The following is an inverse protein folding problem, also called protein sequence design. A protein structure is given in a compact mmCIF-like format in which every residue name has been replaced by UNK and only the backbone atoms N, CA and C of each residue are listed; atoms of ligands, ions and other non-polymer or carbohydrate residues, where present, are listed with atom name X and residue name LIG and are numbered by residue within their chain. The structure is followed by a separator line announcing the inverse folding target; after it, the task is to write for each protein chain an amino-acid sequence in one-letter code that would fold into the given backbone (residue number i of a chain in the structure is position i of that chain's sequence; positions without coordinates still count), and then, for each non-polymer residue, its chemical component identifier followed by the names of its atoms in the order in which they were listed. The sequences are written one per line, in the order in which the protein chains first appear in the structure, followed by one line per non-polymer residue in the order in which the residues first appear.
data_IF_643548674229
#
_entry.id   IF_643548674229
#
_cell.length_a   1.000
_cell.length_b   1.000
_cell.length_c   1.000
_cell.angle_alpha   90.00
_cell.angle_beta   90.00
_cell.angle_gamma   90.00
#
_symmetry.space_group_name_H-M   'P 1'
#
loop_
_entity.id
_entity.type
_entity.pdbx_description
1 polymer ?
#
# COMPACT_ATOMS: atom_id res chain seq x y z
N UNK A 1 12.86 13.28 17.58
CA UNK A 1 13.13 14.87 16.84
C UNK A 1 14.46 15.00 16.00
N UNK A 2 14.99 14.86 15.70
CA UNK A 2 16.15 15.82 15.13
C UNK A 2 16.03 17.09 14.63
N UNK A 3 17.10 17.74 15.32
CA UNK A 3 17.77 19.16 15.08
C UNK A 3 17.58 19.60 13.28
N UNK A 4 17.21 20.03 13.08
CA UNK A 4 17.65 20.68 11.50
C UNK A 4 19.10 20.75 10.94
N UNK A 5 19.99 21.42 12.21
CA UNK A 5 21.45 20.72 12.75
C UNK A 5 21.86 19.84 12.72
N UNK A 6 20.98 18.97 12.92
CA UNK A 6 21.27 17.40 12.20
C UNK A 6 21.31 16.82 11.25
N UNK A 7 20.32 17.08 10.71
CA UNK A 7 19.95 16.83 9.70
C UNK A 7 20.97 17.17 8.04
N UNK A 8 21.52 18.26 7.90
CA UNK A 8 22.62 18.84 7.68
C UNK A 8 24.31 18.05 7.79
N UNK A 9 24.10 17.84 9.14
CA UNK A 9 25.59 17.20 9.72
C UNK A 9 25.37 15.94 9.52
N UNK A 10 24.02 15.11 9.04
CA UNK A 10 23.81 13.94 8.88
C UNK A 10 24.41 13.62 7.47
N UNK A 11 23.68 14.61 6.69
CA UNK A 11 23.99 14.55 5.10
C UNK A 11 25.57 15.33 4.64
N UNK A 12 26.34 15.84 5.26
CA UNK A 12 27.67 16.23 5.36
C UNK A 12 27.57 17.58 4.76
N UNK A 13 26.30 18.16 4.58
CA UNK A 13 26.67 19.66 4.16
C UNK A 13 27.17 20.23 4.98
N UNK A 14 28.58 21.43 4.22
CA UNK A 14 29.48 21.85 5.14
C UNK A 14 28.73 23.19 5.08
N UNK A 15 27.72 23.56 6.14
CA UNK A 15 27.04 24.98 6.15
C UNK A 15 27.53 25.46 7.11
N UNK A 16 27.67 26.79 7.10
CA UNK A 16 27.78 27.70 8.48
C UNK A 16 26.66 27.84 9.30
N UNK A 17 26.85 27.87 10.50
CA UNK A 17 26.25 28.23 11.17
C UNK A 17 24.66 29.72 11.41
N UNK A 18 25.31 30.61 10.56
CA UNK A 18 24.47 31.89 10.40
C UNK A 18 23.72 30.79 9.52
N UNK A 19 23.90 30.14 8.28
CA UNK A 19 22.95 29.67 7.08
C UNK A 19 22.33 28.43 7.51
N UNK A 20 22.20 27.72 8.82
CA UNK A 20 22.03 26.98 9.27
C UNK A 20 20.67 27.71 9.87
N UNK A 21 20.46 28.90 10.93
CA UNK A 21 19.82 29.73 11.45
C UNK A 21 18.82 30.28 10.31
N UNK A 22 19.29 31.15 9.46
CA UNK A 22 18.43 31.91 8.07
C UNK A 22 17.88 30.42 7.64
N UNK A 23 18.01 29.13 7.43
CA UNK A 23 17.16 28.39 7.10
C UNK A 23 16.35 28.23 8.11
N UNK A 24 16.60 27.80 9.54
CA UNK A 24 15.54 27.69 10.44
C UNK A 24 14.28 28.66 10.49
N UNK A 25 14.62 29.86 10.22
CA UNK A 25 13.95 31.15 10.35
C UNK A 25 13.26 30.95 9.10
N UNK A 26 13.52 30.74 8.28
CA UNK A 26 12.83 30.85 6.59
C UNK A 26 11.87 29.45 6.54
N UNK A 27 12.19 28.11 7.47
CA UNK A 27 11.14 27.37 7.18
C UNK A 27 10.44 27.63 8.55
N UNK A 28 10.54 28.25 9.67
CA UNK A 28 9.36 28.24 10.81
C UNK A 28 8.56 29.66 9.86
N UNK A 29 8.70 30.71 9.30
CA UNK A 29 8.44 31.44 8.78
C UNK A 29 6.96 30.85 7.24
N UNK A 30 7.56 30.08 6.64
CA UNK A 30 7.22 29.27 5.59
C UNK A 30 5.92 28.39 6.43
N UNK A 31 6.16 27.75 7.90
CA UNK A 31 5.52 26.82 8.24
C UNK A 31 3.92 27.82 8.86
N UNK A 32 4.51 29.00 9.60
CA UNK A 32 3.43 29.88 10.22
C UNK A 32 2.59 30.29 8.98
N UNK A 33 3.50 30.83 7.65
CA UNK A 33 2.36 31.26 6.55
C UNK A 33 1.63 30.00 5.94
N UNK A 34 1.76 28.82 5.81
CA UNK A 34 1.00 27.51 5.22
C UNK A 34 -0.60 27.25 6.68
N UNK A 35 0.21 27.56 7.91
CA UNK A 35 -0.43 27.34 8.61
C UNK A 35 -1.52 28.28 9.36
N UNK A 36 -1.11 29.70 9.13
CA UNK A 36 -1.99 30.56 9.40
C UNK A 36 -2.69 31.49 8.21
N UNK A 37 -2.44 30.66 6.93
CA UNK A 37 -3.39 31.42 5.66
C UNK A 37 -4.77 30.49 5.67
N UNK A 38 -5.26 31.24 5.90
CA UNK A 38 -6.83 31.14 6.28
C UNK A 38 -7.00 30.33 4.65
N UNK A 39 -7.58 29.36 5.13
CA UNK A 39 -8.33 28.12 3.84
C UNK A 39 -9.22 29.32 3.07
N UNK A 40 -9.12 29.43 2.11
CA UNK A 40 -10.48 30.11 1.13
C UNK A 40 -12.15 29.31 1.45
N UNK A 41 -12.94 30.22 2.04
CA UNK A 41 -13.97 29.91 2.09
C UNK A 41 -14.80 28.59 1.71
N UNK A 42 -14.16 29.21 0.21
CA UNK A 42 -15.04 27.48 -0.79
C UNK A 42 -14.25 26.20 -0.19
N UNK A 43 -12.70 26.40 0.00
CA UNK A 43 -12.19 24.97 -0.01
C UNK A 43 -12.38 24.50 1.82
N UNK A 44 -12.65 25.26 2.17
CA UNK A 44 -13.34 24.79 3.88
C UNK A 44 -14.85 24.30 3.88
N UNK A 45 -15.77 25.15 3.20
CA UNK A 45 -16.59 24.64 3.13
C UNK A 45 -16.64 23.00 2.06
N UNK A 46 -16.23 23.07 1.10
CA UNK A 46 -15.68 21.76 0.37
C UNK A 46 -15.46 20.40 1.39
N UNK A 47 -14.06 20.97 1.94
CA UNK A 47 -13.80 19.94 3.31
C UNK A 47 -14.84 19.33 4.77
N UNK A 48 -15.51 20.45 4.90
CA UNK A 48 -16.84 20.43 5.47
C UNK A 48 -17.56 19.76 5.07
N UNK A 49 -18.38 19.53 3.85
CA UNK A 49 -19.13 18.59 2.93
C UNK A 49 -18.58 17.24 3.17
N UNK A 50 -17.34 17.31 2.17
CA UNK A 50 -16.45 15.84 1.98
C UNK A 50 -16.58 15.14 3.61
N UNK A 51 -16.56 15.78 4.51
CA UNK A 51 -16.55 14.86 5.50
C UNK A 51 -17.35 14.78 6.64
N UNK A 52 -18.85 15.46 6.50
CA UNK A 52 -20.04 14.52 6.45
C UNK A 52 -19.95 13.83 5.30
N UNK A 53 -20.04 13.75 4.20
CA UNK A 53 -19.96 13.02 3.76
C UNK A 53 -19.68 11.17 4.05
N UNK A 54 -18.17 11.37 4.21
CA UNK A 54 -17.70 10.44 4.93
C UNK A 54 -17.95 9.51 6.13
N UNK A 55 -18.03 10.53 6.95
CA UNK A 55 -18.89 10.05 8.34
C UNK A 55 -20.47 9.54 7.62
N UNK A 56 -21.49 9.85 7.20
CA UNK A 56 -22.85 9.06 6.82
C UNK A 56 -22.16 7.58 6.11
N UNK A 57 -20.59 7.60 5.12
CA UNK A 57 -21.26 6.18 4.52
C UNK A 57 -20.38 5.77 5.60
N UNK A 58 -19.37 5.78 6.74
CA UNK A 58 -19.17 5.29 7.46
C UNK A 58 -19.94 4.45 8.66
N UNK A 59 -21.23 5.41 8.93
CA UNK A 59 -22.17 5.50 10.04
C UNK A 59 -22.69 4.08 9.42
N UNK A 60 -23.35 4.03 7.99
CA UNK A 60 -23.77 3.32 6.96
C UNK A 60 -23.27 2.13 7.15
N UNK A 61 -21.88 1.98 6.82
CA UNK A 61 -21.55 0.53 6.17
C UNK A 61 -21.25 0.38 8.10
N UNK A 62 -21.22 0.85 9.14
CA UNK A 62 -21.21 -0.01 10.65
C UNK A 62 -22.33 -0.40 10.97
N UNK A 63 -23.43 0.21 10.46
CA UNK A 63 -24.71 -0.56 10.42
C UNK A 63 -25.09 -1.18 9.68
N UNK A 64 -24.82 -1.62 8.82
CA UNK A 64 -25.00 -2.68 7.13
C UNK A 64 -23.50 -3.07 6.90
N UNK A 65 -23.25 -4.39 8.44
CA UNK A 65 -22.07 -5.21 8.20
C UNK A 65 -21.99 -5.95 7.30
N UNK A 66 -23.28 -6.42 6.33
CA UNK A 66 -23.08 -7.07 5.25
C UNK A 66 -22.55 -6.21 3.88
N UNK A 67 -22.61 -4.76 4.48
CA UNK A 67 -22.18 -4.19 2.62
C UNK A 67 -20.53 -4.10 3.04
N UNK A 68 -19.87 -4.57 1.96
CA UNK A 68 -18.23 -4.42 1.92
C UNK A 68 -18.88 -3.83 0.74
N UNK A 69 -17.56 -2.79 0.77
CA UNK A 69 -16.70 -1.42 0.18
C UNK A 69 -15.26 -2.11 -0.15
N UNK A 70 -15.18 -2.08 -1.68
CA UNK A 70 -13.66 -2.49 -1.52
C UNK A 70 -12.96 -1.69 -2.79
N UNK A 71 -11.58 -1.78 -2.52
CA UNK A 71 -11.32 -0.75 -3.77
C UNK A 71 -10.65 -2.02 -4.83
N UNK A 72 -10.65 -1.67 -5.92
CA UNK A 72 -10.86 -2.39 -7.41
C UNK A 72 -9.35 -1.76 -7.96
N UNK A 73 -8.63 -3.33 -8.09
CA UNK A 73 -6.99 -3.00 -8.66
C UNK A 73 -7.32 -2.70 -9.89
N UNK A 74 -8.22 -2.38 -10.98
CA UNK A 74 -8.15 -2.34 -12.42
C UNK A 74 -8.58 -0.61 -13.10
N UNK A 75 -9.32 -0.40 -12.20
CA UNK A 75 -10.21 0.71 -12.32
C UNK A 75 -10.10 1.99 -11.44
N UNK A 76 -9.53 2.44 -10.32
CA UNK A 76 -9.58 2.99 -8.80
C UNK A 76 -11.20 3.59 -8.86
N UNK A 77 -11.60 2.29 -8.95
CA UNK A 77 -13.16 2.42 -8.53
C UNK A 77 -13.33 1.61 -7.73
N UNK A 78 -14.36 2.05 -7.09
CA UNK A 78 -15.19 1.08 -5.19
C UNK A 78 -16.00 0.01 -6.34
N UNK A 79 -15.82 -0.98 -5.59
CA UNK A 79 -17.25 -1.89 -5.35
C UNK A 79 -18.03 -1.58 -4.02
N UNK A 80 -19.30 -1.96 -4.43
CA UNK A 80 -19.91 -2.04 -3.07
C UNK A 80 -20.87 -3.61 -3.26
N UNK A 81 -21.17 -3.82 -2.74
CA UNK A 81 -21.55 -5.07 -2.58
C UNK A 81 -21.85 -5.87 -1.54
N UNK A 82 -22.68 -6.95 -1.62
CA UNK A 82 -23.17 -8.13 -0.20
C UNK A 82 -21.89 -8.90 0.63
N UNK A 83 -21.78 -9.23 1.68
CA UNK A 83 -20.73 -10.09 2.19
C UNK A 83 -21.01 -11.36 1.71
N UNK A 84 -21.88 -12.24 1.79
CA UNK A 84 -22.32 -13.32 1.60
C UNK A 84 -22.20 -13.65 0.24
N UNK A 85 -22.50 -12.96 -0.72
CA UNK A 85 -22.67 -13.46 -2.28
C UNK A 85 -20.52 -13.24 -2.77
N UNK A 86 -19.87 -12.47 -1.57
CA UNK A 86 -18.76 -12.29 -1.46
C UNK A 86 -17.75 -13.86 -1.48
N UNK A 87 -18.56 -13.90 0.23
CA UNK A 87 -17.85 -15.27 0.40
C UNK A 87 -18.32 -16.41 -0.27
N UNK A 88 -20.00 -16.42 -0.92
CA UNK A 88 -19.86 -17.63 -1.61
C UNK A 88 -19.25 -17.74 -2.94
N UNK A 89 -18.67 -16.98 -3.52
CA UNK A 89 -17.97 -16.52 -4.63
C UNK A 89 -16.52 -17.02 -4.51
N UNK A 90 -16.06 -16.77 -3.51
CA UNK A 90 -14.90 -17.21 -3.08
C UNK A 90 -14.94 -18.82 -2.56
N UNK A 91 -15.75 -19.08 -2.07
CA UNK A 91 -15.64 -20.39 -2.13
C UNK A 91 -16.29 -21.23 -3.36
N UNK A 92 -16.45 -21.01 -4.36
CA UNK A 92 -16.87 -21.74 -5.63
C UNK A 92 -15.35 -21.44 -6.50
N UNK A 93 -14.70 -19.98 -6.47
CA UNK A 93 -13.56 -19.63 -7.41
C UNK A 93 -12.35 -20.99 -6.69
N UNK A 94 -12.58 -20.96 -5.37
CA UNK A 94 -11.00 -21.41 -4.73
C UNK A 94 -11.34 -22.89 -5.22
N UNK A 95 -12.99 -23.42 -4.87
CA UNK A 95 -13.14 -25.36 -5.69
C UNK A 95 -12.84 -25.23 -6.91
N UNK A 96 -12.99 -24.45 -7.98
CA UNK A 96 -12.95 -24.43 -9.19
C UNK A 96 -11.60 -24.45 -9.54
N UNK A 97 -10.72 -23.70 -8.78
CA UNK A 97 -9.51 -23.37 -9.44
C UNK A 97 -8.01 -23.99 -8.61
N UNK A 98 -8.50 -24.71 -7.72
CA UNK A 98 -7.15 -24.97 -6.03
C UNK A 98 -6.12 -24.45 -6.32
N UNK A 99 -6.18 -23.06 -6.40
CA UNK A 99 -4.82 -22.30 -6.50
C UNK A 99 -5.10 -21.22 -5.36
N UNK A 100 -6.01 -21.35 -4.24
CA UNK A 100 -5.76 -20.33 -3.91
C UNK A 100 -6.50 -20.73 -2.49
N UNK A 101 -5.75 -20.26 -1.12
CA UNK A 101 -6.21 -20.67 0.43
C UNK A 101 -6.44 -19.70 1.15
N UNK A 102 -7.47 -19.78 2.13
CA UNK A 102 -7.63 -18.33 2.44
C UNK A 102 -6.69 -18.94 3.91
N UNK A 103 -5.78 -17.33 4.21
CA UNK A 103 -5.05 -16.98 5.64
C UNK A 103 -5.82 -16.80 6.56
N UNK A 104 -5.70 -17.87 7.25
CA UNK A 104 -6.97 -17.86 8.37
C UNK A 104 -5.84 -16.98 10.23
N UNK A 105 -4.75 -17.11 9.67
CA UNK A 105 -4.11 -17.19 10.81
C UNK A 105 -3.78 -15.23 11.00
N UNK A 106 -4.26 -14.61 10.18
CA UNK A 106 -4.32 -13.06 9.72
C UNK A 106 -2.41 -12.60 9.81
N UNK A 107 -1.71 -13.91 9.91
CA UNK A 107 -0.18 -13.35 9.46
C UNK A 107 0.33 -13.69 7.55
N UNK A 108 0.88 -12.66 7.15
CA UNK A 108 0.97 -12.88 5.62
C UNK A 108 2.37 -14.06 5.29
N UNK A 109 1.76 -14.89 5.19
CA UNK A 109 3.00 -16.10 4.64
C UNK A 109 4.44 -15.81 3.21
N UNK A 110 3.91 -14.01 2.82
CA UNK A 110 4.88 -13.46 2.14
C UNK A 110 6.25 -14.07 2.26
N UNK A 111 6.52 -13.51 3.62
CA UNK A 111 8.13 -13.20 4.35
C UNK A 111 8.56 -14.55 3.89
N UNK A 112 7.96 -15.57 4.51
CA UNK A 112 8.38 -16.96 4.15
C UNK A 112 8.23 -18.05 3.38
N UNK A 113 7.41 -17.40 2.35
CA UNK A 113 7.37 -17.88 0.94
C UNK A 113 8.38 -17.96 0.29
N UNK A 114 9.03 -15.99 0.37
CA UNK A 114 10.33 -15.30 -0.75
C UNK A 114 11.23 -16.24 0.01
N UNK A 115 11.61 -16.57 1.13
CA UNK A 115 12.46 -17.11 1.80
C UNK A 115 12.97 -18.25 1.63
N UNK A 116 11.69 -18.79 1.18
CA UNK A 116 12.29 -20.70 0.69
C UNK A 116 11.93 -21.07 -0.84
N UNK A 117 11.61 -19.79 -1.45
CA UNK A 117 11.79 -19.43 -2.91
C UNK A 117 13.50 -18.91 -3.31
N UNK A 118 13.82 -17.89 -2.59
CA UNK A 118 15.46 -17.51 -2.39
C UNK A 118 16.41 -18.52 -2.34
N UNK A 119 15.86 -19.14 -1.28
CA UNK A 119 16.52 -20.76 -0.31
C UNK A 119 16.73 -21.52 -1.93
N UNK A 120 16.03 -21.99 -2.24
CA UNK A 120 15.78 -23.03 -3.31
C UNK A 120 16.70 -22.59 -4.57
N UNK A 121 16.32 -21.27 -5.57
CA UNK A 121 16.80 -20.94 -6.16
C UNK A 121 18.78 -20.70 -6.17
N UNK A 122 19.08 -20.32 -4.79
CA UNK A 122 20.46 -19.88 -4.35
C UNK A 122 21.17 -21.52 -4.54
N UNK A 123 20.56 -22.58 -4.09
CA UNK A 123 20.74 -24.27 -3.38
C UNK A 123 21.22 -24.68 -5.20
N UNK A 124 19.96 -24.05 -6.13
CA UNK A 124 20.12 -24.51 -7.58
C UNK A 124 20.45 -23.76 -8.38
N UNK A 125 21.27 -22.65 -8.17
CA UNK A 125 22.60 -22.34 -8.41
C UNK A 125 24.13 -22.22 -8.44
N UNK A 126 24.15 -22.66 -6.79
CA UNK A 126 25.33 -21.92 -6.29
C UNK A 126 25.31 -23.85 -5.88
N UNK A 127 25.52 -24.67 -6.19
CA UNK A 127 25.53 -26.20 -6.00
C UNK A 127 27.05 -26.27 -7.32
N UNK A 128 27.81 -27.56 -6.88
CA UNK A 128 28.91 -27.87 -7.91
C UNK A 128 28.76 -28.17 -9.13
N UNK A 129 27.47 -28.78 -9.45
CA UNK A 129 27.08 -28.69 -10.63
C UNK A 129 25.77 -28.22 -10.62
N UNK A 130 25.79 -26.90 -11.32
CA UNK A 130 24.96 -25.67 -11.74
C UNK A 130 23.80 -26.42 -12.29
N UNK A 131 22.47 -26.14 -11.90
CA UNK A 131 21.04 -26.77 -12.13
C UNK A 131 20.34 -25.84 -13.21
N UNK A 132 20.66 -24.64 -12.81
CA UNK A 132 20.15 -23.63 -13.16
C UNK A 132 20.88 -22.77 -14.02
N UNK A 133 20.61 -21.96 -15.48
CA UNK A 133 21.98 -20.94 -16.13
C UNK A 133 21.37 -19.46 -15.31
N UNK A 134 22.86 -18.41 -15.23
CA UNK A 134 22.07 -17.29 -14.46
C UNK A 134 21.44 -16.64 -15.08
N UNK A 135 21.33 -16.61 -16.14
CA UNK A 135 19.96 -16.40 -16.99
C UNK A 135 18.45 -16.73 -16.29
N UNK A 136 18.55 -17.80 -16.00
CA UNK A 136 17.53 -18.45 -15.28
C UNK A 136 17.32 -18.49 -14.14
N UNK A 137 18.23 -17.84 -13.27
CA UNK A 137 17.95 -17.36 -12.11
C UNK A 137 18.31 -16.07 -11.58
N UNK A 138 18.40 -14.87 -12.47
CA UNK A 138 18.13 -13.62 -12.49
C UNK A 138 17.09 -13.36 -12.62
N UNK A 139 16.31 -14.12 -13.94
CA UNK A 139 14.97 -14.55 -14.36
C UNK A 139 14.09 -14.81 -12.98
N UNK A 140 13.90 -15.64 -12.39
CA UNK A 140 13.16 -16.13 -11.62
C UNK A 140 13.67 -15.75 -9.87
N UNK A 141 14.76 -15.00 -9.52
CA UNK A 141 15.04 -14.27 -8.38
C UNK A 141 13.99 -13.17 -8.27
N UNK A 142 12.93 -13.52 -7.47
CA UNK A 142 12.06 -12.27 -6.56
C UNK A 142 12.33 -10.86 -6.56
N UNK A 143 11.79 -10.04 -6.75
CA UNK A 143 12.63 -8.71 -6.48
C UNK A 143 11.54 -8.32 -5.25
N UNK A 144 12.29 -8.18 -3.70
CA UNK A 144 11.40 -8.12 -2.43
C UNK A 144 10.35 -6.55 -2.75
N UNK A 145 11.08 -5.76 -3.52
CA UNK A 145 10.11 -4.18 -3.36
C UNK A 145 8.97 -4.49 -4.64
N UNK A 146 8.56 -5.27 -5.11
CA UNK A 146 7.85 -6.02 -6.26
C UNK A 146 6.90 -6.86 -6.00
N UNK A 147 7.50 -7.80 -4.99
CA UNK A 147 7.09 -8.94 -4.55
C UNK A 147 5.24 -9.28 -4.12
N UNK A 148 4.26 -9.39 -4.02
CA UNK A 148 3.32 -9.37 -3.35
C UNK A 148 2.63 -10.66 -4.10
N UNK A 149 1.61 -11.58 -2.69
CA UNK A 149 0.66 -11.80 -2.83
C UNK A 149 0.00 -11.98 -3.63
N UNK A 150 -0.39 -13.16 -4.80
CA UNK A 150 -1.70 -12.63 -5.32
C UNK A 150 -2.70 -13.05 -4.94
N UNK A 151 -4.12 -11.65 -4.87
CA UNK A 151 -5.30 -11.80 -4.08
C UNK A 151 -6.05 -11.90 -5.29
N UNK A 152 -7.00 -12.68 -4.34
CA UNK A 152 -8.64 -13.09 -5.36
C UNK A 152 -9.52 -12.10 -4.94
N UNK A 153 -9.56 -10.92 -6.46
CA UNK A 153 -10.89 -9.78 -6.62
C UNK A 153 -11.95 -10.49 -6.82
N UNK A 154 -12.88 -10.27 -6.46
CA UNK A 154 -14.18 -10.62 -6.79
C UNK A 154 -14.62 -9.27 -7.57
N UNK A 155 -14.61 -9.08 -8.29
CA UNK A 155 -14.87 -7.78 -8.79
C UNK A 155 -15.66 -8.54 -10.32
N UNK A 156 -16.93 -7.77 -10.26
CA UNK A 156 -17.56 -7.99 -11.40
C UNK A 156 -17.15 -7.10 -12.48
N UNK A 157 -16.91 -7.38 -13.47
CA UNK A 157 -16.37 -7.12 -14.76
C UNK A 157 -17.34 -5.93 -15.41
N UNK A 158 -17.25 -4.82 -15.05
CA UNK A 158 -17.64 -3.56 -15.24
C UNK A 158 -18.19 -3.89 -16.78
N UNK A 159 -19.94 -4.02 -16.81
CA UNK A 159 -20.44 -3.95 -17.94
C UNK A 159 -20.29 -2.35 -18.48
N UNK A 160 -19.39 -2.28 -19.19
CA UNK A 160 -19.55 -0.86 -19.98
C UNK A 160 -21.14 -0.62 -20.57
N UNK A 161 -22.07 -0.13 -20.18
CA UNK A 161 -23.03 0.51 -20.84
C UNK A 161 -22.84 1.45 -20.95
#
# INVERSE_FOLDING_TARGET
MGTITEFFRQHRYCISQKRIDEFSNDLENLLLRLYTKKLSRKLSLRAKREHKLIMSIRRYLRKYQQVILRRTDKSKVFHLGDAHDYQRKVLEYMQETEAYEEITSGISPLAENLKQVTSLLNLLYHVEKTLITKKQYEAMYPKENETELTHLYFIPKSHKV
#
